data_IF_745410534911
#
_entry.id   IF_745410534911
#
_cell.length_a   1.000
_cell.length_b   1.000
_cell.length_c   1.000
_cell.angle_alpha   90.00
_cell.angle_beta   90.00
_cell.angle_gamma   90.00
#
_symmetry.space_group_name_H-M   'P 1'
#
loop_
_entity.id
_entity.type
_entity.pdbx_description
1 polymer ?
#
# COMPACT_ATOMS: atom_id res chain seq x y z
N UNK A 1 -60.64 27.81 -19.08
CA UNK A 1 -60.16 28.89 -19.33
C UNK A 1 -59.10 29.23 -18.16
N UNK A 2 -58.05 28.77 -18.24
CA UNK A 2 -56.67 29.69 -18.71
C UNK A 2 -55.60 28.47 -19.49
N UNK A 3 -55.43 28.48 -20.06
CA UNK A 3 -53.99 29.19 -20.68
C UNK A 3 -53.13 29.84 -20.58
N UNK A 4 -51.94 29.61 -20.64
CA UNK A 4 -50.44 29.89 -20.65
C UNK A 4 -49.54 30.41 -19.34
N UNK A 5 -48.68 30.11 -19.67
CA UNK A 5 -47.29 30.19 -19.70
C UNK A 5 -46.62 29.05 -20.62
N UNK A 6 -46.36 29.25 -21.88
CA UNK A 6 -45.31 29.53 -22.90
C UNK A 6 -43.68 28.86 -22.05
N UNK A 7 -43.13 27.66 -22.24
CA UNK A 7 -41.99 27.49 -23.75
C UNK A 7 -40.90 28.45 -23.05
N UNK A 8 -39.95 27.97 -22.69
CA UNK A 8 -38.46 28.28 -22.53
C UNK A 8 -38.27 27.20 -21.83
N UNK A 9 -36.83 26.47 -21.65
CA UNK A 9 -36.25 25.54 -23.01
C UNK A 9 -35.86 24.18 -22.99
N UNK A 10 -35.66 23.69 -24.62
CA UNK A 10 -35.17 23.05 -24.99
C UNK A 10 -35.40 21.47 -24.78
N UNK A 11 -35.84 20.55 -25.07
CA UNK A 11 -35.55 19.32 -25.34
C UNK A 11 -34.39 19.12 -25.67
N UNK A 12 -33.59 18.38 -24.84
CA UNK A 12 -32.64 16.98 -25.03
C UNK A 12 -32.32 16.69 -23.70
N UNK A 13 -32.62 15.53 -23.37
CA UNK A 13 -32.06 13.83 -24.03
C UNK A 13 -32.68 12.94 -24.22
N UNK A 14 -33.39 12.17 -25.26
CA UNK A 14 -33.45 10.94 -25.24
C UNK A 14 -32.10 10.70 -25.01
N UNK A 15 -32.10 10.10 -23.54
CA UNK A 15 -30.75 9.05 -23.19
C UNK A 15 -31.78 8.16 -22.37
N UNK A 16 -32.27 7.12 -21.95
CA UNK A 16 -32.81 6.07 -21.32
C UNK A 16 -31.12 5.66 -21.07
N UNK A 17 -30.47 5.58 -19.92
CA UNK A 17 -29.33 5.09 -19.78
C UNK A 17 -29.64 4.84 -17.88
N UNK A 18 -29.56 3.04 -17.94
CA UNK A 18 -30.26 2.34 -16.40
C UNK A 18 -28.95 3.13 -15.53
N UNK A 19 -30.18 3.78 -14.37
CA UNK A 19 -29.07 4.02 -13.07
C UNK A 19 -28.99 2.40 -12.14
N UNK A 20 -28.06 2.28 -12.89
CA UNK A 20 -27.12 1.50 -12.25
C UNK A 20 -27.13 1.74 -10.84
N UNK A 21 -28.14 1.05 -9.59
CA UNK A 21 -27.83 2.41 -8.33
C UNK A 21 -26.92 1.42 -7.86
N UNK A 22 -25.38 2.19 -8.06
CA UNK A 22 -24.19 2.16 -7.29
C UNK A 22 -24.22 2.53 -5.59
N UNK A 23 -25.06 2.03 -5.15
CA UNK A 23 -24.44 1.40 -3.81
C UNK A 23 -23.15 1.47 -3.55
N UNK A 24 -22.45 2.35 -3.73
CA UNK A 24 -20.83 2.10 -3.84
C UNK A 24 -20.64 1.75 -2.22
N UNK A 25 -20.34 0.49 -2.69
CA UNK A 25 -19.87 -0.72 -1.83
C UNK A 25 -18.89 0.11 -1.00
N UNK A 26 -19.65 0.47 0.59
CA UNK A 26 -18.74 0.87 1.83
C UNK A 26 -18.01 -0.02 2.52
N UNK A 27 -17.32 -0.51 1.28
CA UNK A 27 -15.83 -1.95 1.73
C UNK A 27 -14.84 -1.60 0.87
N UNK A 28 -14.33 -0.46 1.76
CA UNK A 28 -12.57 -0.56 1.43
C UNK A 28 -11.75 0.21 3.15
N UNK A 29 -12.17 0.24 4.24
CA UNK A 29 -11.71 0.78 5.07
C UNK A 29 -10.89 -0.94 5.83
N UNK A 30 -11.00 -1.90 5.24
CA UNK A 30 -11.01 -3.13 6.16
C UNK A 30 -9.54 -4.02 5.17
N UNK A 31 -9.41 -3.66 3.70
CA UNK A 31 -8.60 -4.37 3.16
C UNK A 31 -7.12 -3.77 2.82
N UNK A 32 -6.21 -3.61 3.72
CA UNK A 32 -5.18 -3.11 3.21
C UNK A 32 -3.88 -4.37 3.02
N UNK A 33 -2.57 -4.07 2.60
CA UNK A 33 -1.78 -5.11 2.06
C UNK A 33 -2.25 -5.44 0.26
N UNK A 34 -1.55 -6.72 -0.03
CA UNK A 34 -1.97 -7.42 -1.57
C UNK A 34 -0.70 -8.39 -1.87
N UNK A 35 -0.87 -8.22 -3.22
CA UNK A 35 0.54 -8.53 -4.14
C UNK A 35 0.72 -7.93 -5.14
N UNK A 36 2.14 -7.93 -5.16
CA UNK A 36 2.40 -6.61 -5.93
C UNK A 36 3.83 -7.11 -6.16
N UNK A 37 3.95 -6.45 -8.05
CA UNK A 37 4.92 -7.13 -8.86
C UNK A 37 5.31 -6.06 -9.95
N UNK A 38 5.65 -6.45 -10.93
CA UNK A 38 6.78 -5.33 -11.63
C UNK A 38 8.05 -4.50 -11.06
N UNK A 39 8.48 -3.52 -11.74
CA UNK A 39 9.70 -3.49 -11.52
C UNK A 39 9.63 -2.30 -10.64
N UNK A 40 8.77 -1.10 -10.51
CA UNK A 40 8.37 -0.28 -9.64
C UNK A 40 7.18 -0.26 -8.98
N UNK A 41 6.86 0.09 -7.45
CA UNK A 41 5.77 0.40 -7.36
C UNK A 41 5.67 1.23 -5.75
N UNK A 42 4.70 1.54 -5.32
CA UNK A 42 4.53 2.19 -4.16
C UNK A 42 3.70 1.33 -3.19
N UNK A 43 3.84 1.08 -1.52
CA UNK A 43 3.39 0.79 -0.98
C UNK A 43 2.93 1.97 -0.36
N UNK A 44 1.98 2.05 0.35
CA UNK A 44 1.33 3.05 1.41
C UNK A 44 0.39 2.21 3.17
N UNK A 45 0.89 2.83 3.89
CA UNK A 45 -0.06 2.32 4.85
C UNK A 45 -1.64 2.83 5.00
N UNK A 46 -2.98 2.50 5.03
CA UNK A 46 -3.76 2.72 4.99
C UNK A 46 -4.59 4.07 5.38
N UNK A 47 -4.89 5.04 5.02
CA UNK A 47 -5.36 6.20 5.01
C UNK A 47 -4.45 7.19 4.71
N UNK A 48 -3.32 6.78 4.67
CA UNK A 48 -1.99 7.65 4.40
C UNK A 48 -2.23 8.83 3.42
N UNK A 49 -2.38 10.39 3.19
CA UNK A 49 -1.45 10.29 4.69
C UNK A 49 -1.62 11.40 5.84
N UNK A 50 -3.11 10.74 5.86
CA UNK A 50 -3.77 10.55 7.55
C UNK A 50 -3.29 9.59 8.54
N UNK A 51 -3.84 9.49 9.68
CA UNK A 51 -3.30 8.70 10.64
C UNK A 51 -4.44 7.11 10.69
N UNK A 52 -2.97 6.15 10.44
CA UNK A 52 -3.59 4.90 10.25
C UNK A 52 -4.69 4.55 11.43
N UNK A 53 -5.77 3.15 10.95
CA UNK A 53 -6.35 2.62 12.02
C UNK A 53 -5.79 2.12 12.94
N UNK A 54 -6.12 1.72 14.04
CA UNK A 54 -5.80 0.94 15.19
C UNK A 54 -6.52 -0.36 15.08
N UNK A 55 -5.43 -1.77 15.65
CA UNK A 55 -5.65 -3.31 15.28
C UNK A 55 -6.06 -3.41 13.83
N UNK A 56 -5.16 -3.16 13.44
CA UNK A 56 -5.10 -3.40 12.18
C UNK A 56 -3.71 -4.21 11.34
N UNK A 57 -4.00 -5.58 10.69
CA UNK A 57 -2.68 -6.37 10.79
C UNK A 57 -2.77 -6.46 8.35
N UNK A 58 -1.64 -5.88 8.05
CA UNK A 58 -1.55 -5.57 6.52
C UNK A 58 -0.52 -6.23 6.42
N UNK A 59 -0.89 -7.04 5.19
CA UNK A 59 0.56 -8.12 4.59
C UNK A 59 0.98 -7.39 3.08
N UNK A 60 1.59 -6.92 2.71
CA UNK A 60 2.58 -6.93 1.64
C UNK A 60 3.35 -8.03 1.00
N UNK A 61 2.89 -8.69 -0.01
CA UNK A 61 3.42 -9.54 -0.38
C UNK A 61 4.16 -8.75 -2.27
N UNK A 62 5.93 -9.06 -1.89
CA UNK A 62 5.91 -8.11 -3.16
C UNK A 62 7.18 -9.25 -4.00
N UNK A 63 6.29 -9.99 -5.15
CA UNK A 63 6.71 -10.78 -5.75
C UNK A 63 7.72 -10.20 -7.09
N UNK A 64 8.70 -11.29 -6.93
CA UNK A 64 9.83 -10.93 -7.97
C UNK A 64 10.00 -11.41 -9.14
N UNK A 65 10.15 -10.52 -10.62
CA UNK A 65 9.77 -11.62 -11.78
C UNK A 65 9.89 -12.56 -11.79
N UNK A 66 8.79 -13.44 -12.49
CA UNK A 66 8.98 -14.90 -12.64
C UNK A 66 9.84 -15.49 -13.46
N UNK A 67 10.43 -14.19 -14.32
CA UNK A 67 11.67 -14.52 -15.68
C UNK A 67 13.39 -14.12 -15.18
N UNK A 68 12.64 -13.61 -13.36
CA UNK A 68 14.24 -13.51 -13.01
C UNK A 68 15.24 -14.86 -13.18
N UNK A 69 16.45 -15.12 -13.50
CA UNK A 69 17.21 -16.04 -13.08
C UNK A 69 17.88 -16.26 -11.95
N UNK A 70 17.85 -15.49 -11.17
CA UNK A 70 17.99 -15.43 -9.51
C UNK A 70 17.32 -15.00 -8.75
N UNK A 71 17.62 -15.21 -7.56
CA UNK A 71 16.90 -14.51 -6.62
C UNK A 71 16.71 -12.84 -6.53
N UNK A 72 15.36 -12.62 -6.55
CA UNK A 72 15.45 -10.92 -6.54
C UNK A 72 15.70 -10.37 -5.02
N UNK A 73 16.26 -9.23 -5.54
CA UNK A 73 16.49 -7.95 -4.39
C UNK A 73 15.65 -7.28 -4.95
N UNK A 74 14.98 -6.26 -3.71
CA UNK A 74 14.03 -5.59 -3.74
C UNK A 74 14.66 -4.22 -2.64
N UNK A 75 14.87 -3.30 -3.53
CA UNK A 75 15.15 -1.78 -3.12
C UNK A 75 14.51 -0.91 -2.77
N UNK A 76 13.74 -1.13 -1.48
CA UNK A 76 12.71 0.04 -0.49
C UNK A 76 13.51 1.32 0.02
N UNK A 77 12.77 2.23 -0.61
CA UNK A 77 12.95 3.92 -0.61
C UNK A 77 12.36 3.90 0.83
N UNK A 78 12.11 4.75 1.98
CA UNK A 78 11.35 5.34 2.74
C UNK A 78 11.11 6.57 2.89
N UNK A 79 10.33 6.84 1.51
CA UNK A 79 9.99 8.57 1.56
C UNK A 79 9.47 9.04 2.47
N UNK A 80 8.23 8.50 3.29
CA UNK A 80 7.85 8.98 4.82
C UNK A 80 7.32 7.87 5.44
N UNK A 81 8.09 7.60 6.47
CA UNK A 81 7.84 6.59 7.66
C UNK A 81 7.78 7.43 8.97
N UNK A 82 6.42 6.71 9.95
CA UNK A 82 5.86 7.66 11.18
C UNK A 82 5.01 6.51 11.63
N UNK A 83 5.49 5.96 12.45
CA UNK A 83 4.84 4.79 13.40
C UNK A 83 5.18 5.30 15.26
N UNK A 84 4.04 5.18 16.02
CA UNK A 84 4.02 4.85 17.81
C UNK A 84 5.12 4.19 17.73
N UNK A 85 6.36 5.06 18.04
CA UNK A 85 7.54 4.45 18.97
C UNK A 85 7.35 3.48 20.08
N UNK A 86 7.72 2.69 20.30
CA UNK A 86 7.79 1.35 21.74
C UNK A 86 9.05 0.63 21.68
N UNK A 87 9.39 0.38 22.78
CA UNK A 87 10.60 -0.37 23.33
C UNK A 87 10.42 -1.56 22.27
N UNK A 88 11.69 -1.88 21.44
CA UNK A 88 11.78 -2.85 21.19
C UNK A 88 10.64 -2.94 19.49
N UNK A 89 9.42 -2.12 19.44
CA UNK A 89 8.70 -1.68 18.75
C UNK A 89 8.08 -3.17 18.43
N UNK A 90 7.67 -3.61 20.08
CA UNK A 90 5.90 -4.19 20.67
C UNK A 90 4.99 -3.39 20.56
N UNK A 91 4.67 -1.98 19.95
CA UNK A 91 3.78 -1.60 19.45
C UNK A 91 3.29 -1.68 18.02
N UNK A 92 2.85 -0.19 17.46
CA UNK A 92 3.03 -0.77 15.96
C UNK A 92 4.47 -1.00 15.43
N UNK A 93 4.33 -1.77 14.62
CA UNK A 93 5.88 -2.12 13.61
C UNK A 93 5.54 -2.24 12.18
N UNK A 94 5.77 -1.79 11.66
CA UNK A 94 6.15 -2.62 10.53
C UNK A 94 7.57 -4.08 10.41
N UNK A 95 7.48 -4.76 10.24
CA UNK A 95 8.39 -6.14 9.90
C UNK A 95 8.78 -6.27 8.14
N UNK A 96 9.79 -6.33 7.72
CA UNK A 96 10.09 -6.61 6.66
C UNK A 96 11.03 -8.18 6.79
N UNK A 97 10.44 -9.17 5.70
CA UNK A 97 11.00 -10.28 6.04
C UNK A 97 10.98 -10.91 7.08
N UNK A 98 11.70 -11.88 7.32
CA UNK A 98 12.01 -12.46 8.64
C UNK A 98 12.74 -11.59 10.15
N UNK A 99 13.26 -10.22 9.43
CA UNK A 99 14.06 -10.33 11.04
C UNK A 99 14.36 -8.53 11.03
N UNK A 100 13.29 -8.08 10.28
CA UNK A 100 13.89 -6.23 10.59
C UNK A 100 12.03 -5.67 10.92
N UNK A 101 12.54 -5.07 11.97
CA UNK A 101 11.17 -4.27 12.36
C UNK A 101 11.50 -3.26 12.74
N UNK A 102 10.73 -1.81 12.43
CA UNK A 102 10.62 -0.94 12.40
C UNK A 102 9.45 -0.38 13.15
N UNK A 103 9.57 0.82 14.03
CA UNK A 103 8.90 1.90 14.70
C UNK A 103 9.54 3.30 14.61
N UNK A 104 8.61 4.35 14.95
CA UNK A 104 8.84 5.74 15.08
C UNK A 104 9.21 6.17 13.52
N UNK A 105 10.53 7.02 13.49
CA UNK A 105 10.66 7.50 11.94
C UNK A 105 11.97 7.01 11.55
N UNK A 106 11.63 6.43 10.11
CA UNK A 106 12.54 5.71 9.66
C UNK A 106 13.03 6.56 8.04
N UNK A 107 14.06 6.83 7.76
CA UNK A 107 14.41 6.81 6.22
C UNK A 107 15.80 6.19 5.89
N UNK A 108 15.65 6.64 4.43
CA UNK A 108 16.51 6.14 3.51
C UNK A 108 16.68 4.95 2.34
N UNK A 109 17.33 4.32 2.29
CA UNK A 109 17.04 2.90 1.32
C UNK A 109 17.51 1.83 2.17
N UNK A 110 17.05 0.52 1.96
CA UNK A 110 17.35 -0.28 2.26
C UNK A 110 16.86 -1.66 1.67
N UNK A 111 18.33 -2.69 1.34
CA UNK A 111 17.77 -3.66 -0.05
C UNK A 111 17.46 -4.90 0.86
N UNK A 112 16.75 -6.08 0.50
CA UNK A 112 16.23 -7.09 0.57
C UNK A 112 16.13 -8.31 0.02
N UNK A 113 16.45 -9.34 0.27
CA UNK A 113 16.42 -10.71 -1.04
C UNK A 113 15.10 -11.43 -0.87
N UNK A 114 14.21 -11.63 -1.84
CA UNK A 114 13.28 -12.34 -1.83
C UNK A 114 13.61 -13.71 -0.54
N UNK A 115 12.74 -14.12 0.03
CA UNK A 115 12.78 -15.51 1.26
C UNK A 115 12.32 -16.53 0.22
N UNK A 116 10.87 -16.90 0.13
CA UNK A 116 10.19 -17.45 -0.30
C UNK A 116 9.57 -17.58 -1.32
N UNK A 117 9.40 -18.49 -2.69
CA UNK A 117 8.75 -18.41 -3.62
C UNK A 117 9.23 -17.57 -4.34
N UNK A 118 10.42 -16.56 -4.65
CA UNK A 118 10.76 -15.18 -4.89
C UNK A 118 10.45 -13.92 -4.47
N UNK A 119 9.00 -14.22 -3.63
CA UNK A 119 8.52 -13.52 -2.54
C UNK A 119 9.44 -12.48 -1.39
N UNK A 120 8.80 -11.43 -1.17
CA UNK A 120 9.50 -10.91 0.18
C UNK A 120 7.84 -10.03 0.60
N UNK A 121 7.55 -10.65 2.14
CA UNK A 121 6.80 -10.39 2.46
C UNK A 121 6.89 -9.32 3.38
N UNK A 122 6.12 -8.10 3.45
CA UNK A 122 6.05 -7.05 4.66
C UNK A 122 4.81 -7.37 5.59
N UNK A 123 5.11 -6.63 6.72
CA UNK A 123 4.00 -6.99 7.66
C UNK A 123 3.65 -5.94 8.49
N UNK A 124 2.69 -4.76 8.24
CA UNK A 124 2.32 -3.93 9.09
C UNK A 124 1.53 -4.04 9.97
N UNK A 125 1.97 -3.81 11.50
CA UNK A 125 0.76 -3.85 12.84
C UNK A 125 0.28 -3.04 13.18
N UNK A 126 -0.98 -2.16 13.52
CA UNK A 126 -0.57 -1.48 15.03
C UNK A 126 -1.69 -2.40 15.67
N UNK A 127 -1.78 -1.76 16.41
CA UNK A 127 -2.34 -2.53 18.08
C UNK A 127 -2.76 -1.27 19.29
N UNK A 128 -3.35 -1.38 20.27
CA UNK A 128 -3.60 -0.60 21.10
C UNK A 128 -3.30 0.09 21.73
N UNK A 129 -1.86 -0.96 22.12
CA UNK A 129 -0.40 -1.21 23.34
C UNK A 129 0.21 0.60 22.95
N UNK A 130 0.03 1.08 22.08
CA UNK A 130 0.60 2.33 21.75
C UNK A 130 0.24 3.32 22.43
N UNK A 131 1.84 4.39 23.39
CA UNK A 131 1.72 5.26 23.91
C UNK A 131 0.28 5.80 24.13
N UNK A 132 -0.82 5.61 25.20
CA UNK A 132 -2.33 6.08 25.58
C UNK A 132 -2.93 6.22 24.19
N UNK A 133 -2.92 4.93 23.55
CA UNK A 133 -4.11 5.14 21.80
C UNK A 133 -3.40 5.87 21.13
N UNK A 134 -2.16 6.50 20.97
CA UNK A 134 -1.58 7.33 20.11
C UNK A 134 -1.64 6.24 18.81
N UNK A 135 -1.94 7.46 17.36
CA UNK A 135 -1.40 6.92 15.55
C UNK A 135 -0.66 8.07 15.08
N UNK A 136 0.72 7.45 14.04
CA UNK A 136 0.92 8.26 13.51
C UNK A 136 0.54 8.29 12.11
N UNK A 137 1.27 8.89 11.20
CA UNK A 137 0.76 9.23 9.98
C UNK A 137 1.16 7.88 9.18
N UNK A 138 1.64 7.25 9.80
CA UNK A 138 2.06 5.58 8.66
C UNK A 138 3.18 5.74 7.86
N UNK A 139 3.02 5.19 6.45
CA UNK A 139 4.45 5.02 5.51
C UNK A 139 3.73 5.00 4.18
N UNK A 140 5.14 5.58 3.81
CA UNK A 140 4.94 5.81 2.12
C UNK A 140 6.46 5.17 1.58
N UNK A 141 6.42 4.35 0.99
CA UNK A 141 7.32 3.27 0.52
C UNK A 141 7.12 2.94 -1.05
N UNK A 142 8.95 3.98 -1.49
CA UNK A 142 8.82 3.21 -3.07
C UNK A 142 9.39 2.29 -3.23
N UNK A 143 9.45 1.11 -3.75
CA UNK A 143 9.79 -0.50 -4.23
C UNK A 143 10.57 -0.24 -5.37
N UNK A 144 11.41 -0.73 -5.85
CA UNK A 144 12.28 -1.32 -7.27
C UNK A 144 13.00 -2.35 -6.84
N UNK A 145 12.29 -3.11 -7.86
CA UNK A 145 12.91 -4.53 -8.13
C UNK A 145 14.76 -4.39 -8.92
N UNK A 146 16.09 -5.16 -8.43
CA UNK A 146 17.24 -4.46 -8.91
C UNK A 146 17.42 -5.73 -10.13
N UNK A 147 17.99 -5.44 -11.01
CA UNK A 147 17.66 -6.81 -12.19
C UNK A 147 18.89 -7.66 -11.91
N UNK A 148 18.73 -8.82 -12.10
CA UNK A 148 20.09 -10.30 -12.01
C UNK A 148 20.84 -9.43 -12.44
N UNK A 149 22.13 -9.91 -11.72
CA UNK A 149 23.35 -9.61 -12.61
C UNK A 149 23.33 -10.61 -14.10
N UNK A 150 23.70 -9.79 -14.50
CA UNK A 150 24.56 -10.50 -16.06
C UNK A 150 25.77 -11.43 -15.59
N UNK A 151 25.42 -12.51 -15.96
CA UNK A 151 27.23 -13.27 -16.42
C UNK A 151 27.28 -13.00 -17.39
N UNK A 152 28.56 -12.23 -17.28
CA UNK A 152 29.60 -11.74 -18.20
C UNK A 152 29.96 -13.45 -18.25
N UNK A 153 29.72 -13.58 -19.26
CA UNK A 153 30.89 -15.37 -20.21
C UNK A 153 31.90 -14.67 -20.88
N UNK A 154 32.69 -14.99 -19.79
CA UNK A 154 34.09 -14.63 -20.05
C UNK A 154 34.20 -15.49 -21.13
N UNK A 155 33.92 -14.96 -22.37
CA UNK A 155 35.25 -16.54 -23.83
C UNK A 155 36.48 -15.86 -23.87
#
# INVERSE_FOLDING_TARGET
MLRSVLTILLITKLAKSDEVNTSQNLEDFSNCGGDYSGYKYTIISPNYPNNYPKEIECIYNLRGSSHAKCNQIFNLQFLDFSLVPSENCHGDYLEIGDRSVFCGNVGGIRRYPAIKDNTLTIRFRSSNKSNNGAVGKGFKIEVTTLPCPSIELNS
#
